data_IF_288978064356
#
_entry.id   IF_288978064356
#
_cell.length_a   1.000
_cell.length_b   1.000
_cell.length_c   1.000
_cell.angle_alpha   90.00
_cell.angle_beta   90.00
_cell.angle_gamma   90.00
#
_symmetry.space_group_name_H-M   'P 1'
#
loop_
_entity.id
_entity.type
_entity.pdbx_description
1 polymer ?
#
# COMPACT_ATOMS: atom_id res chain seq x y z
N UNK A 1 48.47 18.33 -12.71
CA UNK A 1 46.44 18.69 -13.30
C UNK A 1 45.82 16.77 -13.22
N UNK A 2 45.15 17.06 -11.73
CA UNK A 2 44.64 15.99 -11.51
C UNK A 2 43.23 15.79 -11.95
N UNK A 3 43.13 14.40 -12.71
CA UNK A 3 41.83 14.64 -13.17
C UNK A 3 40.25 14.33 -12.20
N UNK A 4 39.70 15.19 -12.71
CA UNK A 4 38.48 15.59 -12.26
C UNK A 4 37.62 14.04 -11.80
N UNK A 5 37.50 13.51 -10.89
CA UNK A 5 36.85 12.36 -10.51
C UNK A 5 35.41 12.57 -10.76
N UNK A 6 35.02 11.65 -11.54
CA UNK A 6 33.46 12.14 -12.56
C UNK A 6 32.90 10.64 -11.59
N UNK A 7 32.02 11.44 -10.60
CA UNK A 7 31.55 10.54 -9.44
C UNK A 7 30.16 10.12 -10.23
N UNK A 8 29.77 8.58 -10.93
CA UNK A 8 28.76 8.27 -11.45
C UNK A 8 27.95 8.08 -10.70
N UNK A 9 26.60 8.56 -11.51
CA UNK A 9 24.98 8.23 -11.00
C UNK A 9 24.52 6.76 -10.50
N UNK A 10 25.23 6.05 -10.19
CA UNK A 10 25.28 4.17 -9.67
C UNK A 10 24.85 4.40 -8.82
N UNK A 11 24.74 5.06 -8.31
CA UNK A 11 23.83 5.19 -6.81
C UNK A 11 22.32 5.13 -6.49
N UNK A 12 22.01 5.70 -7.20
CA UNK A 12 20.60 6.20 -7.79
C UNK A 12 19.92 5.14 -7.95
N UNK A 13 20.28 4.55 -9.10
CA UNK A 13 19.69 3.41 -9.92
C UNK A 13 19.87 2.00 -9.21
N UNK A 14 21.23 1.62 -8.40
CA UNK A 14 21.30 0.73 -7.45
C UNK A 14 20.04 0.76 -6.50
N UNK A 15 19.43 2.26 -5.70
CA UNK A 15 18.57 2.25 -4.99
C UNK A 15 17.02 2.25 -5.21
N UNK A 16 16.80 2.88 -6.50
CA UNK A 16 15.45 2.12 -7.68
C UNK A 16 15.77 0.80 -7.61
N UNK A 17 16.31 0.11 -8.02
CA UNK A 17 16.19 -0.99 -8.81
C UNK A 17 16.03 -2.10 -7.08
N UNK A 18 16.80 -1.41 -6.10
CA UNK A 18 16.79 -2.65 -4.93
C UNK A 18 15.51 -2.04 -4.25
N UNK A 19 14.66 -0.62 -4.32
CA UNK A 19 13.29 -0.50 -3.80
C UNK A 19 12.14 -1.83 -4.64
N UNK A 20 12.60 -1.38 -5.80
CA UNK A 20 11.84 -2.46 -6.84
C UNK A 20 12.03 -4.00 -6.68
N UNK A 21 12.83 -4.39 -6.06
CA UNK A 21 13.73 -5.85 -5.66
C UNK A 21 12.37 -5.94 -4.55
N UNK A 22 12.14 -5.36 -3.49
CA UNK A 22 11.77 -5.40 -1.76
C UNK A 22 10.61 -5.03 -2.42
N UNK A 23 9.73 -4.22 -2.85
CA UNK A 23 8.34 -3.50 -2.83
C UNK A 23 7.75 -4.09 -4.79
N UNK A 24 8.70 -4.84 -5.51
CA UNK A 24 8.40 -5.24 -6.70
C UNK A 24 7.73 -4.04 -7.39
N UNK A 25 6.98 -4.84 -8.78
CA UNK A 25 6.52 -4.05 -10.12
C UNK A 25 5.44 -3.45 -10.12
N UNK A 26 4.73 -2.27 -9.76
CA UNK A 26 3.97 -2.11 -9.49
C UNK A 26 2.56 -2.51 -10.77
N UNK A 27 1.53 -2.92 -10.59
CA UNK A 27 0.57 -3.37 -11.78
C UNK A 27 -0.38 -2.36 -11.47
N UNK A 28 -1.12 -2.41 -12.77
CA UNK A 28 -2.97 -1.25 -13.01
C UNK A 28 -3.81 -2.56 -12.73
N UNK A 29 -4.75 -2.48 -12.24
CA UNK A 29 -5.89 -3.25 -12.26
C UNK A 29 -7.69 -2.48 -12.17
N UNK A 30 -8.12 -2.82 -13.28
CA UNK A 30 -9.53 -2.07 -13.37
C UNK A 30 -10.31 -2.29 -12.22
N UNK A 31 -11.30 -1.60 -11.73
CA UNK A 31 -12.55 -1.81 -11.25
C UNK A 31 -13.46 -1.09 -10.99
N UNK A 32 -14.18 -0.91 -10.41
CA UNK A 32 -15.91 -0.36 -10.98
C UNK A 32 -16.03 1.38 -10.47
N UNK A 33 -14.73 1.41 -9.53
CA UNK A 33 -14.75 3.18 -9.18
C UNK A 33 -13.28 3.42 -9.68
N UNK A 34 -12.89 2.92 -10.62
CA UNK A 34 -11.62 2.99 -11.81
C UNK A 34 -10.56 2.32 -11.47
N UNK A 35 -9.55 2.72 -12.43
CA UNK A 35 -7.85 2.07 -12.05
C UNK A 35 -7.27 2.32 -11.21
N UNK A 36 -6.68 1.53 -10.74
CA UNK A 36 -5.58 1.24 -9.80
C UNK A 36 -4.20 0.91 -9.97
N UNK A 37 -3.32 1.78 -9.38
CA UNK A 37 -1.85 1.19 -9.32
C UNK A 37 -1.86 0.41 -8.12
N UNK A 38 -1.39 -1.11 -7.86
CA UNK A 38 -1.05 -1.96 -7.53
C UNK A 38 0.01 -2.40 -6.61
N UNK A 39 1.03 -2.46 -5.47
CA UNK A 39 2.34 -2.74 -5.36
C UNK A 39 2.02 -3.48 -4.17
N UNK A 40 2.76 -4.60 -4.37
CA UNK A 40 2.92 -5.36 -3.35
C UNK A 40 4.00 -5.09 -2.20
N UNK A 41 4.11 -5.05 -0.98
CA UNK A 41 4.89 -5.16 -0.10
C UNK A 41 4.97 -6.12 1.07
N UNK A 42 6.27 -6.95 0.36
CA UNK A 42 6.69 -7.94 1.46
C UNK A 42 6.73 -7.63 2.47
N UNK A 43 6.60 -8.66 3.43
CA UNK A 43 6.71 -8.87 5.05
C UNK A 43 7.83 -8.32 5.93
N UNK A 44 8.95 -8.72 5.24
CA UNK A 44 10.22 -7.85 5.43
C UNK A 44 10.50 -6.01 5.17
N UNK A 45 9.58 -5.73 4.28
CA UNK A 45 9.55 -4.44 3.54
C UNK A 45 8.40 -3.41 4.78
N UNK A 46 7.71 -4.19 5.20
CA UNK A 46 6.36 -3.84 5.82
C UNK A 46 7.04 -3.29 7.40
N UNK A 47 7.51 -2.18 7.53
CA UNK A 47 7.77 -1.86 8.52
C UNK A 47 7.38 -0.93 9.99
N UNK A 48 5.56 -0.80 9.41
CA UNK A 48 5.12 0.20 10.27
C UNK A 48 3.70 -0.34 9.95
N UNK A 49 2.83 0.42 11.31
CA UNK A 49 1.26 -0.32 11.18
C UNK A 49 0.60 0.31 10.28
N UNK A 50 -0.17 0.16 9.71
CA UNK A 50 -1.22 0.47 8.92
C UNK A 50 -2.38 0.18 9.05
N UNK A 51 -3.91 0.97 8.64
CA UNK A 51 -5.09 0.77 9.12
C UNK A 51 -5.95 0.21 7.22
N UNK A 52 -6.33 -0.96 7.15
CA UNK A 52 -6.98 -1.53 6.07
C UNK A 52 -8.05 -0.90 5.97
N UNK A 53 -8.59 -0.02 4.76
CA UNK A 53 -10.08 0.01 4.31
C UNK A 53 -10.65 -1.12 4.37
N UNK A 54 -10.30 -2.37 4.00
CA UNK A 54 -11.60 -3.57 3.67
C UNK A 54 -11.73 -3.89 4.90
N UNK A 55 -11.28 -4.29 5.48
CA UNK A 55 -11.45 -4.45 7.53
C UNK A 55 -11.60 -3.99 8.01
N UNK A 56 -10.77 -2.66 8.60
CA UNK A 56 -10.63 -1.68 9.64
C UNK A 56 -9.92 -2.23 10.63
N UNK A 57 -8.93 -3.24 9.94
CA UNK A 57 -8.12 -4.01 10.99
C UNK A 57 -6.73 -3.49 10.48
N UNK A 58 -5.59 -3.61 11.59
CA UNK A 58 -4.50 -3.03 11.55
C UNK A 58 -3.74 -4.40 10.59
N UNK A 59 -2.90 -3.49 9.54
CA UNK A 59 -1.56 -4.86 9.47
C UNK A 59 -0.23 -3.81 9.94
N UNK A 60 -0.17 -5.24 10.71
CA UNK A 60 1.31 -4.72 11.60
C UNK A 60 2.57 -4.81 10.85
N UNK A 61 3.94 -4.77 11.22
CA UNK A 61 4.62 -4.62 10.64
C UNK A 61 5.11 -6.56 10.41
N UNK A 62 6.05 -6.84 9.63
CA UNK A 62 5.73 -8.10 9.19
C UNK A 62 5.00 -8.59 8.38
N UNK A 63 4.15 -8.07 8.10
CA UNK A 63 2.88 -8.98 6.92
C UNK A 63 3.01 -8.24 6.00
N UNK A 64 3.01 -9.59 4.86
CA UNK A 64 2.59 -8.83 3.69
C UNK A 64 1.14 -8.55 3.01
N UNK A 65 1.59 -7.57 2.74
CA UNK A 65 0.17 -6.70 1.99
C UNK A 65 0.02 -5.88 0.65
N UNK A 66 -0.77 -5.58 0.16
CA UNK A 66 -0.70 -4.75 -0.65
C UNK A 66 -0.99 -2.99 -0.85
N UNK A 67 -0.10 -2.43 -0.96
CA UNK A 67 -0.02 -0.86 -1.56
C UNK A 67 -0.86 -0.41 -2.92
N UNK A 68 -2.14 0.67 -2.72
CA UNK A 68 -3.13 0.98 -3.85
C UNK A 68 -3.77 1.94 -3.82
N UNK A 69 -3.29 3.49 -4.75
CA UNK A 69 -3.68 4.30 -5.48
C UNK A 69 -4.29 4.31 -6.38
N UNK A 70 -4.91 5.74 -6.76
CA UNK A 70 -6.01 5.86 -8.25
C UNK A 70 -4.42 5.73 -9.28
N UNK A 71 -5.22 5.32 -10.60
CA UNK A 71 -4.19 5.01 -11.48
C UNK A 71 -3.92 6.84 -12.47
N UNK A 72 -4.87 7.40 -12.06
CA UNK A 72 -4.21 9.10 -12.42
C UNK A 72 -3.77 9.61 -12.16
N UNK A 73 -3.06 10.77 -13.60
CA UNK A 73 -1.88 10.63 -13.10
C UNK A 73 -2.41 12.51 -11.79
N UNK A 74 -3.38 11.92 -10.82
CA UNK A 74 -3.81 13.18 -9.72
C UNK A 74 -3.33 12.13 -8.43
N UNK A 75 -3.14 11.01 -8.28
CA UNK A 75 -2.64 10.20 -7.21
C UNK A 75 -1.32 10.17 -6.61
N UNK A 76 -1.53 11.36 -5.68
CA UNK A 76 -0.59 11.94 -4.79
C UNK A 76 0.28 10.39 -4.24
N UNK A 77 1.62 10.65 -3.17
CA UNK A 77 1.78 9.93 -2.47
C UNK A 77 1.02 9.45 -1.13
N UNK A 78 -0.33 10.36 -0.85
CA UNK A 78 -0.95 10.14 0.45
C UNK A 78 -2.16 10.14 0.01
N UNK A 79 -2.34 9.51 -0.87
CA UNK A 79 -3.76 8.47 -1.66
C UNK A 79 -3.16 7.27 -1.30
N UNK A 80 -2.01 7.03 -1.49
CA UNK A 80 -1.79 5.25 -1.25
C UNK A 80 -2.46 4.43 0.06
N UNK A 81 -3.25 3.90 0.29
CA UNK A 81 -3.97 2.77 1.22
C UNK A 81 -3.31 1.77 1.23
N UNK A 82 -3.18 1.30 2.55
CA UNK A 82 -2.70 0.08 2.50
C UNK A 82 -3.68 -1.05 3.09
N UNK A 83 -3.85 -2.24 2.19
CA UNK A 83 -4.79 -3.54 2.23
C UNK A 83 -4.27 -4.79 2.30
N UNK A 84 -4.54 -5.74 3.46
CA UNK A 84 -4.33 -7.24 3.23
C UNK A 84 -4.77 -7.56 1.84
N UNK A 85 -4.20 -8.20 1.78
CA UNK A 85 -3.98 -8.85 0.03
C UNK A 85 -5.14 -9.46 -0.52
N UNK A 86 -6.09 -10.60 0.60
CA UNK A 86 -7.39 -10.76 0.78
C UNK A 86 -8.58 -9.48 0.83
N UNK A 87 -7.91 -8.62 1.72
CA UNK A 87 -9.23 -7.40 1.36
C UNK A 87 -9.34 -7.03 0.04
N UNK A 88 -7.99 -6.30 -0.26
CA UNK A 88 -8.00 -6.18 -1.66
C UNK A 88 -8.84 -6.81 -2.66
N UNK A 89 -8.35 -7.92 -2.90
CA UNK A 89 -9.35 -9.11 -3.99
C UNK A 89 -10.45 -8.96 -3.84
N UNK A 90 -11.13 -8.76 -2.49
CA UNK A 90 -12.63 -8.76 -2.84
C UNK A 90 -13.36 -7.34 -1.97
N UNK A 91 -13.08 -6.07 -2.38
CA UNK A 91 -12.92 -4.67 -1.88
C UNK A 91 -14.37 -4.43 -2.67
N UNK A 92 -14.94 -4.64 -3.68
CA UNK A 92 -16.37 -4.35 -4.09
C UNK A 92 -17.21 -4.76 -3.08
N UNK A 93 -17.22 -5.89 -2.35
CA UNK A 93 -18.08 -6.90 -1.18
C UNK A 93 -17.48 -6.25 0.09
N UNK A 94 -16.34 -5.63 0.07
CA UNK A 94 -15.60 -5.72 1.45
C UNK A 94 -15.40 -4.55 2.13
N UNK A 95 -16.19 -3.59 3.13
CA UNK A 95 -16.18 -2.56 4.10
C UNK A 95 -15.70 -2.85 5.31
N UNK A 96 -15.61 -1.63 6.28
CA UNK A 96 -15.72 -1.83 7.60
C UNK A 96 -17.02 -2.38 7.85
N UNK A 97 -16.64 -3.30 8.52
CA UNK A 97 -18.17 -3.85 9.09
C UNK A 97 -18.47 -2.25 10.02
N UNK A 98 -20.11 -2.10 9.41
CA UNK A 98 -20.43 -0.84 10.88
C UNK A 98 -20.62 -1.64 11.87
N UNK A 99 -20.12 -0.76 12.51
CA UNK A 99 -20.17 -1.25 14.37
C UNK A 99 -21.54 -0.95 14.57
N UNK A 100 -22.58 -1.47 14.40
CA UNK A 100 -23.91 -1.22 15.15
C UNK A 100 -23.46 -1.51 16.79
N UNK A 101 -23.38 -0.15 17.40
CA UNK A 101 -22.94 -0.41 18.84
C UNK A 101 -24.09 -1.37 19.19
N UNK A 102 -23.73 -2.84 19.59
CA UNK A 102 -24.36 -3.59 21.11
C UNK A 102 -24.20 -2.84 22.29
N UNK A 103 -25.05 -1.68 22.64
CA UNK A 103 -24.20 -1.46 24.04
C UNK A 103 -25.76 0.44 23.97
N UNK A 104 -26.05 0.20 23.69
CA UNK A 104 -27.46 1.10 23.96
C UNK A 104 -27.51 0.79 25.92
N UNK A 105 -27.48 1.55 26.80
CA UNK A 105 -27.44 1.29 28.15
C UNK A 105 -29.19 1.01 27.95
N UNK A 106 -29.49 -0.45 28.28
CA UNK A 106 -30.72 -0.49 29.21
C UNK A 106 -30.95 0.07 30.16
N UNK A 107 -31.31 1.53 30.11
CA UNK A 107 -32.11 2.04 31.37
C UNK A 107 -33.67 1.39 31.61
N UNK A 108 -33.34 0.34 32.72
CA UNK A 108 -34.62 -0.08 33.27
C UNK A 108 -35.70 0.79 34.02
#
# INVERSE_FOLDING_TARGET
MSPRRNRPRRDEHAHLDADRARHGVPTVQQWRDGDWQVRGISGGASVKTYRCPGCDQEIRPGVAHLVAWPADDRGDLTDRRHWHSGCWRARDRRGPGIQRGRGAPRYG
#
